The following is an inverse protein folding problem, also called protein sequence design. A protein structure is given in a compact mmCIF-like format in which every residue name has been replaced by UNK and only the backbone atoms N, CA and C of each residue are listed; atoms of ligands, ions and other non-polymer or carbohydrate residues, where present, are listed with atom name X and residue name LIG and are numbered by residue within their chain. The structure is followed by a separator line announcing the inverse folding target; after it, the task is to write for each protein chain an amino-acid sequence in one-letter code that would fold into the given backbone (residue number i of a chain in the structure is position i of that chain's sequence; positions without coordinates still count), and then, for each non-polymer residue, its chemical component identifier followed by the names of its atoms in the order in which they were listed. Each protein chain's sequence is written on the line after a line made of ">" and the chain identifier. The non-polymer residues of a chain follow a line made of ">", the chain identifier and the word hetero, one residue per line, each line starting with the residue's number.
data_IF_413319448217
#
_entry.id   IF_413319448217
#
_cell.length_a   1.000
_cell.length_b   1.000
_cell.length_c   1.000
_cell.angle_alpha   90.00
_cell.angle_beta   90.00
_cell.angle_gamma   90.00
#
_symmetry.space_group_name_H-M   'P 1'
#
loop_
_entity.id
_entity.type
_entity.pdbx_description
1 polymer ?
#
# COMPACT_ATOMS: atom_id res chain seq x y z
N UNK A 1 -16.26 -17.73 0.18
CA UNK A 1 -16.63 -16.29 -0.21
C UNK A 1 -15.84 -15.89 -1.65
N UNK A 2 -16.37 -15.45 -2.40
CA UNK A 2 -15.52 -15.04 -4.16
C UNK A 2 -14.85 -13.95 -4.09
N UNK A 3 -13.58 -13.74 -3.77
CA UNK A 3 -12.91 -12.83 -3.88
C UNK A 3 -12.69 -12.31 -5.54
N UNK A 4 -12.54 -10.89 -6.11
CA UNK A 4 -11.83 -10.20 -7.00
C UNK A 4 -10.83 -9.67 -6.64
N UNK A 5 -9.73 -9.95 -7.35
CA UNK A 5 -8.46 -9.23 -6.94
C UNK A 5 -7.88 -8.95 -8.20
N UNK A 6 -8.18 -7.59 -8.52
CA UNK A 6 -7.35 -6.66 -9.89
C UNK A 6 -5.97 -6.52 -9.14
N UNK A 7 -4.81 -6.95 -9.50
CA UNK A 7 -3.43 -6.61 -9.58
C UNK A 7 -3.18 -5.51 -10.14
N UNK A 8 -2.89 -4.26 -9.82
CA UNK A 8 -1.79 -3.34 -10.61
C UNK A 8 -0.60 -3.11 -10.00
N UNK A 9 -0.15 -3.66 -8.77
CA UNK A 9 1.19 -3.73 -7.86
C UNK A 9 1.78 -5.21 -8.38
N UNK A 10 3.16 -5.16 -8.45
CA UNK A 10 3.75 -6.43 -8.46
C UNK A 10 3.45 -7.60 -8.02
N UNK A 11 3.30 -7.77 -6.56
CA UNK A 11 3.36 -8.43 -5.57
C UNK A 11 1.43 -9.23 -5.34
N UNK A 12 0.97 -8.11 -6.34
CA UNK A 12 -0.66 -8.42 -6.38
C UNK A 12 -0.71 -10.01 -6.44
N UNK A 13 -0.48 -10.75 -6.78
CA UNK A 13 0.19 -12.40 -7.40
C UNK A 13 -0.11 -12.67 -5.95
N UNK A 14 0.75 -12.59 -5.38
CA UNK A 14 1.21 -13.08 -3.81
C UNK A 14 0.23 -13.09 -2.87
N UNK A 15 -0.56 -11.73 -2.54
CA UNK A 15 -2.00 -11.69 -1.91
C UNK A 15 -2.68 -12.14 -2.23
N UNK A 16 -3.10 -12.25 -3.79
CA UNK A 16 -4.08 -13.46 -4.43
C UNK A 16 -3.52 -14.71 -3.73
N UNK A 17 -2.45 -15.14 -3.58
CA UNK A 17 -2.28 -16.16 -3.32
C UNK A 17 -2.35 -16.30 -1.72
N UNK A 18 -2.41 -15.67 -0.64
CA UNK A 18 -2.71 -15.35 0.49
C UNK A 18 -3.91 -15.72 0.93
N UNK A 19 -4.88 -14.75 0.33
CA UNK A 19 -6.64 -14.88 -0.17
C UNK A 19 -7.37 -16.36 -0.31
N UNK A 20 -6.09 -16.91 -1.09
CA UNK A 20 -6.83 -18.65 -1.29
C UNK A 20 -6.20 -19.61 -0.22
N UNK A 21 -5.05 -18.93 0.33
CA UNK A 21 -4.78 -20.25 1.55
C UNK A 21 -5.64 -20.20 2.43
N UNK A 22 -6.21 -19.13 2.53
CA UNK A 22 -7.50 -18.53 4.11
C UNK A 22 -8.97 -18.95 3.66
N UNK A 23 -8.65 -19.76 2.54
CA UNK A 23 -10.30 -20.22 2.12
C UNK A 23 -11.16 -19.60 1.34
N UNK A 24 -10.78 -18.37 0.84
CA UNK A 24 -10.83 -17.77 -0.50
C UNK A 24 -11.65 -18.18 -1.62
N UNK A 25 -12.40 -17.99 -2.63
CA UNK A 25 -12.46 -18.63 -3.84
C UNK A 25 -11.95 -17.19 -4.60
N UNK A 26 -10.77 -17.31 -5.10
CA UNK A 26 -10.02 -15.94 -5.73
C UNK A 26 -9.99 -15.77 -7.08
N UNK A 27 -10.92 -15.17 -7.88
CA UNK A 27 -10.88 -14.60 -9.21
C UNK A 27 -9.63 -13.62 -9.37
N UNK A 28 -8.10 -13.58 -10.10
CA UNK A 28 -7.05 -12.91 -10.01
C UNK A 28 -7.03 -11.98 -11.27
N UNK A 29 -7.13 -11.05 -11.56
CA UNK A 29 -7.08 -10.11 -13.04
C UNK A 29 -5.93 -9.49 -13.14
N UNK A 30 -5.32 -9.62 -14.23
CA UNK A 30 -3.97 -8.18 -14.18
C UNK A 30 -4.68 -6.81 -14.80
N UNK A 31 -4.65 -5.82 -13.73
CA UNK A 31 -5.26 -4.62 -14.16
C UNK A 31 -4.86 -4.01 -15.11
N UNK A 32 -3.61 -4.18 -15.77
CA UNK A 32 -3.58 -3.34 -17.02
C UNK A 32 -4.16 -3.69 -18.28
N UNK A 33 -4.67 -5.26 -17.88
CA UNK A 33 -4.94 -6.22 -19.73
C UNK A 33 -6.07 -5.61 -19.46
N UNK A 34 -7.30 -5.59 -19.05
CA UNK A 34 -8.73 -5.60 -18.55
C UNK A 34 -9.34 -4.40 -18.25
N UNK A 35 -10.43 -4.03 -18.56
CA UNK A 35 -11.39 -2.82 -18.11
C UNK A 35 -12.28 -3.61 -17.07
N UNK A 36 -12.79 -2.44 -15.91
CA UNK A 36 -13.93 -3.16 -14.77
C UNK A 36 -14.62 -2.06 -14.48
N UNK A 37 -15.51 -2.39 -14.09
CA UNK A 37 -16.60 -1.85 -13.35
C UNK A 37 -17.66 -2.50 -12.38
N UNK A 38 -17.32 -1.93 -11.26
CA UNK A 38 -17.40 -2.27 -9.77
C UNK A 38 -18.94 -1.71 -9.98
N UNK A 39 -19.89 -3.01 -9.36
CA UNK A 39 -21.23 -3.23 -9.29
C UNK A 39 -22.23 -3.29 -8.03
N UNK A 40 -23.06 -2.15 -7.52
CA UNK A 40 -23.91 -3.11 -6.51
C UNK A 40 -24.43 -1.66 -5.93
N UNK A 41 -25.67 -1.54 -4.98
CA UNK A 41 -25.98 -0.37 -4.59
C UNK A 41 -25.88 -0.33 -2.88
N UNK A 42 -25.29 -1.11 -1.78
CA UNK A 42 -25.06 -0.64 -0.75
C UNK A 42 -23.80 -1.16 -0.38
N UNK A 43 -23.49 -2.49 -1.29
CA UNK A 43 -22.00 -3.32 -1.33
C UNK A 43 -21.96 -3.39 -2.59
N UNK A 44 -20.82 -3.77 -3.13
CA UNK A 44 -20.24 -4.20 -4.30
C UNK A 44 -20.32 -5.86 -3.89
N UNK A 45 -21.22 -6.19 -4.89
CA UNK A 45 -21.44 -7.21 -5.70
C UNK A 45 -21.43 -8.07 -6.64
N UNK A 46 -21.03 -7.83 -7.18
CA UNK A 46 -20.59 -7.32 -8.83
C UNK A 46 -19.67 -6.80 -9.18
N UNK A 47 -18.76 -7.82 -10.20
CA UNK A 47 -17.42 -7.27 -10.89
C UNK A 47 -17.99 -7.13 -12.47
N UNK A 48 -18.05 -6.45 -13.43
CA UNK A 48 -18.04 -6.43 -14.53
C UNK A 48 -16.09 -6.34 -15.23
N UNK A 49 -15.56 -7.91 -16.06
CA UNK A 49 -14.76 -7.78 -16.63
C UNK A 49 -14.76 -7.57 -17.86
N UNK A 50 -14.04 -6.55 -18.86
CA UNK A 50 -14.11 -6.70 -20.47
C UNK A 50 -15.78 -6.58 -20.56
N UNK A 51 -16.98 -6.29 -19.94
CA UNK A 51 -18.46 -6.52 -20.25
C UNK A 51 -19.21 -7.56 -19.90
N UNK A 52 -18.26 -8.63 -19.37
CA UNK A 52 -19.06 -10.22 -18.63
C UNK A 52 -18.72 -9.52 -17.14
N UNK A 53 -20.27 -9.79 -16.81
CA UNK A 53 -20.58 -9.75 -15.28
C UNK A 53 -20.33 -11.06 -14.61
N UNK A 54 -19.43 -10.82 -13.56
CA UNK A 54 -19.26 -11.68 -12.49
C UNK A 54 -20.13 -11.22 -10.85
N UNK A 55 -20.30 -12.32 -9.97
CA UNK A 55 -20.75 -12.10 -9.00
C UNK A 55 -19.43 -11.96 -7.99
N UNK A 56 -18.94 -11.22 -7.10
CA UNK A 56 -18.40 -11.02 -6.34
C UNK A 56 -18.70 -10.71 -4.74
N UNK A 57 -18.33 -11.21 -3.59
CA UNK A 57 -18.50 -10.44 -2.17
C UNK A 57 -17.73 -9.59 -1.92
N UNK A 58 -16.75 -9.69 -2.43
CA UNK A 58 -15.49 -8.58 -2.45
C UNK A 58 -14.73 -8.10 -3.34
N UNK A 59 -14.03 -6.99 -3.58
CA UNK A 59 -13.24 -6.34 -4.67
C UNK A 59 -12.02 -5.92 -4.01
N UNK A 60 -10.83 -6.40 -4.63
CA UNK A 60 -9.67 -5.76 -3.71
C UNK A 60 -8.78 -5.15 -4.73
N UNK A 61 -8.30 -4.26 -4.79
CA UNK A 61 -7.98 -3.29 -5.92
C UNK A 61 -6.48 -3.17 -5.50
N UNK A 62 -5.47 -4.04 -5.88
CA UNK A 62 -4.04 -3.64 -5.54
C UNK A 62 -2.91 -2.52 -6.05
N UNK A 63 -2.79 -1.89 -5.85
CA UNK A 63 -1.83 -0.89 -7.13
C UNK A 63 -1.06 -0.17 -5.81
N UNK A 64 0.80 -0.61 -6.17
CA UNK A 64 1.45 0.49 -5.84
C UNK A 64 0.79 1.67 -5.12
N UNK A 65 1.49 2.12 -3.68
CA UNK A 65 1.30 3.63 -3.37
C UNK A 65 2.12 4.60 -4.44
N UNK A 66 1.78 5.65 -4.22
CA UNK A 66 2.62 7.02 -4.96
C UNK A 66 4.22 6.57 -4.24
N UNK A 67 5.48 7.03 -4.99
CA UNK A 67 6.57 6.69 -5.14
C UNK A 67 7.11 7.99 -4.13
N UNK A 68 7.84 7.93 -2.95
CA UNK A 68 8.01 8.82 -2.11
C UNK A 68 8.79 10.48 -2.67
N UNK A 69 9.35 10.10 -3.96
CA UNK A 69 10.21 11.13 -4.46
C UNK A 69 9.37 12.19 -5.12
N UNK A 70 8.24 11.53 -5.70
CA UNK A 70 7.00 12.47 -6.62
C UNK A 70 6.53 13.47 -5.41
N UNK A 71 6.43 13.19 -3.70
CA UNK A 71 6.00 14.15 -3.00
C UNK A 71 6.80 15.11 -2.31
N UNK A 72 8.00 15.36 -2.44
CA UNK A 72 8.87 15.91 -1.92
C UNK A 72 10.50 15.76 -3.15
N UNK A 73 10.56 16.42 -4.31
CA UNK A 73 11.71 16.55 -4.99
C UNK A 73 13.13 16.62 -4.22
N UNK A 74 14.12 15.62 -4.69
CA UNK A 74 15.61 15.46 -3.83
C UNK A 74 15.42 14.89 -2.45
N UNK A 75 14.17 14.14 -2.15
CA UNK A 75 14.09 12.93 -0.90
C UNK A 75 14.74 11.64 -1.66
N UNK A 76 15.87 11.35 -0.47
CA UNK A 76 16.68 10.30 -0.90
C UNK A 76 15.98 9.04 -0.94
N UNK A 77 15.81 7.79 -1.69
CA UNK A 77 15.03 6.76 -1.59
C UNK A 77 15.98 5.17 -1.90
N UNK A 78 15.80 4.27 -1.17
CA UNK A 78 16.26 3.10 -2.06
C UNK A 78 14.91 2.32 -1.98
N UNK A 79 14.95 1.67 -3.32
CA UNK A 79 14.28 0.55 -3.86
C UNK A 79 12.29 0.87 -3.42
N UNK A 80 12.28 2.41 -3.91
CA UNK A 80 11.13 3.22 -3.49
C UNK A 80 10.92 3.70 -1.93
N UNK A 81 11.47 3.31 -1.17
CA UNK A 81 11.63 3.32 -0.02
C UNK A 81 12.35 5.04 0.30
N UNK A 82 11.92 5.40 1.80
CA UNK A 82 12.46 6.97 2.17
C UNK A 82 13.76 6.27 2.90
N UNK A 83 15.01 6.58 2.74
CA UNK A 83 16.06 6.85 3.42
C UNK A 83 16.03 7.26 4.53
N UNK A 84 15.93 6.67 5.52
CA UNK A 84 16.09 7.16 7.39
C UNK A 84 17.33 7.01 7.92
N UNK A 85 17.54 7.72 8.83
CA UNK A 85 18.93 7.50 10.10
C UNK A 85 17.84 6.90 11.25
N UNK A 86 18.28 6.23 12.13
CA UNK A 86 17.79 5.94 13.19
C UNK A 86 17.00 7.04 14.40
N UNK A 87 16.80 8.20 13.81
CA UNK A 87 15.86 9.00 14.51
C UNK A 87 14.89 9.52 13.56
N UNK A 88 14.37 7.91 12.37
CA UNK A 88 13.91 8.44 11.40
C UNK A 88 13.84 9.94 10.49
N UNK A 89 14.70 10.96 10.67
CA UNK A 89 15.36 12.09 9.76
C UNK A 89 16.07 11.56 8.35
N UNK A 90 14.94 12.11 7.31
CA UNK A 90 15.13 11.75 6.12
C UNK A 90 16.02 12.57 5.82
N UNK A 91 16.59 12.40 4.50
CA UNK A 91 17.69 13.12 3.77
C UNK A 91 17.50 14.69 3.84
N UNK A 92 16.44 14.97 3.74
CA UNK A 92 15.79 16.81 3.86
C UNK A 92 15.59 17.18 5.39
N UNK A 93 16.44 18.33 5.74
CA UNK A 93 16.16 18.95 7.08
C UNK A 93 14.81 19.34 7.34
N UNK A 94 14.18 18.72 8.60
CA UNK A 94 12.34 18.76 8.76
C UNK A 94 11.85 17.71 8.20
N UNK A 95 11.92 17.02 7.63
CA UNK A 95 11.48 15.60 7.29
C UNK A 95 12.01 14.67 7.86
N UNK A 96 10.97 14.03 8.26
CA UNK A 96 11.04 12.36 9.12
C UNK A 96 9.96 12.02 8.10
N UNK A 97 10.22 9.84 8.46
CA UNK A 97 9.69 9.15 7.70
C UNK A 97 9.17 8.24 8.30
N UNK A 98 8.15 7.65 8.66
CA UNK A 98 8.04 5.87 9.19
C UNK A 98 7.07 5.02 8.76
N UNK A 99 7.07 3.96 9.31
CA UNK A 99 6.44 3.05 8.73
C UNK A 99 6.37 2.40 7.03
N UNK A 100 5.36 2.11 6.57
CA UNK A 100 5.37 1.03 5.13
C UNK A 100 6.86 1.73 3.91
N UNK A 101 6.13 3.16 4.02
CA UNK A 101 6.91 3.78 3.45
C UNK A 101 8.64 3.86 3.46
N UNK A 102 9.47 3.71 4.62
CA UNK A 102 10.59 3.57 4.79
C UNK A 102 10.83 2.33 4.72
N UNK A 103 10.14 1.27 4.67
CA UNK A 103 10.67 -0.36 3.93
C UNK A 103 9.88 -1.63 4.97
N UNK A 104 10.35 -2.90 5.19
CA UNK A 104 9.96 -3.90 5.78
C UNK A 104 10.59 -3.62 7.40
N UNK A 105 10.33 -4.47 7.80
CA UNK A 105 8.94 -5.07 8.14
C UNK A 105 7.88 -4.03 8.20
N UNK A 106 6.63 -5.20 7.07
CA UNK A 106 5.32 -4.42 6.49
C UNK A 106 4.43 -4.62 7.73
N UNK A 107 4.37 -4.03 8.92
CA UNK A 107 3.91 -4.77 10.18
C UNK A 107 2.84 -3.38 11.19
N UNK A 108 1.64 -3.57 11.32
CA UNK A 108 0.98 -2.17 12.27
C UNK A 108 2.17 -2.05 13.28
N UNK A 109 2.62 -3.05 14.30
CA UNK A 109 2.93 -2.79 15.42
C UNK A 109 4.57 -2.02 15.29
N UNK A 110 5.02 -2.22 14.29
CA UNK A 110 6.62 -1.60 13.68
C UNK A 110 6.23 -0.15 13.18
N UNK A 111 5.41 -0.14 12.47
CA UNK A 111 4.89 1.64 12.12
C UNK A 111 4.29 2.25 12.89
N UNK A 112 3.59 1.40 13.79
CA UNK A 112 3.72 2.49 15.35
C UNK A 112 4.52 2.72 16.30
N UNK A 113 5.44 2.40 16.25
CA UNK A 113 6.90 1.63 17.29
C UNK A 113 7.87 3.42 16.19
N UNK A 114 7.66 3.28 15.19
CA UNK A 114 8.74 3.83 13.90
C UNK A 114 8.00 5.55 14.03
N UNK A 115 6.57 5.69 14.07
CA UNK A 115 5.81 7.32 14.47
C UNK A 115 6.10 7.60 15.66
N UNK A 116 5.77 6.50 16.64
CA UNK A 116 6.37 7.65 18.12
C UNK A 116 8.01 7.98 17.54
N UNK A 117 8.58 6.94 17.60
CA UNK A 117 10.74 7.19 17.32
C UNK A 117 10.33 9.16 16.30
N UNK A 118 9.64 8.91 15.37
CA UNK A 118 9.73 9.76 14.60
C UNK A 118 9.28 11.36 15.27
N UNK A 119 8.43 10.74 15.73
CA UNK A 119 7.33 12.46 16.84
C UNK A 119 7.99 12.46 17.84
N UNK A 120 8.98 11.97 18.76
CA UNK A 120 9.74 12.14 19.59
C UNK A 120 11.13 12.96 19.00
N UNK A 121 11.56 12.77 17.73
CA UNK A 121 12.42 13.36 16.92
C UNK A 121 11.83 14.56 16.28
N UNK A 122 11.13 14.75 15.95
CA UNK A 122 10.61 16.17 15.61
C UNK A 122 10.66 16.98 16.46
N UNK A 123 9.96 16.06 17.76
CA UNK A 123 10.00 17.59 18.85
C UNK A 123 11.41 17.52 19.45
N UNK A 124 12.17 16.62 19.54
CA UNK A 124 13.92 17.10 19.26
C UNK A 124 14.24 18.29 18.83
N UNK A 125 14.03 18.09 16.84
CA UNK A 125 14.49 18.76 16.21
C UNK A 125 13.98 20.53 16.02
N UNK A 126 12.47 20.30 16.62
CA UNK A 126 11.88 21.61 16.72
C UNK A 126 12.60 22.24 17.90
N UNK A 127 12.88 21.67 18.71
CA UNK A 127 13.78 22.42 20.20
C UNK A 127 14.96 23.21 19.88
N UNK A 128 15.25 22.40 19.06
CA UNK A 128 16.93 22.85 18.24
C UNK A 128 17.32 23.56 17.45
N UNK A 129 16.10 24.17 16.57
CA UNK A 129 16.14 24.44 15.44
C UNK A 129 15.59 26.24 15.74
#
# INVERSE_FOLDING_TARGET
>A
KRAAVIGLAADAPEEAGFLREIGCDVHYYDGKKHRFEIRGAERADTLVVDGTAEPADVVFILRAGFAADTLLPGLATDNGHIVVDDDCAASIPGVFAAGDCTGAPYQIPAAVGEGNRAALSVVRWLRNA
#
